data_IF_252806529269
#
_entry.id   IF_252806529269
#
_cell.length_a   1.000
_cell.length_b   1.000
_cell.length_c   1.000
_cell.angle_alpha   90.00
_cell.angle_beta   90.00
_cell.angle_gamma   90.00
#
_symmetry.space_group_name_H-M   'P 1'
#
loop_
_entity.id
_entity.type
_entity.pdbx_description
1 polymer ?
#
# COMPACT_ATOMS: atom_id res chain seq x y z
N UNK A 1 -13.49 2.86 8.97
CA UNK A 1 -11.98 2.63 10.22
C UNK A 1 -11.58 3.92 10.35
N UNK A 2 -11.02 4.14 11.89
CA UNK A 2 -9.98 5.09 11.78
C UNK A 2 -8.29 4.91 12.24
N UNK A 3 -7.48 5.07 11.78
CA UNK A 3 -6.63 5.29 12.95
C UNK A 3 -6.30 5.35 13.93
N UNK A 4 -7.03 6.44 14.81
CA UNK A 4 -6.98 6.60 15.78
C UNK A 4 -5.57 7.40 16.57
N UNK A 5 -4.67 8.02 15.17
CA UNK A 5 -3.44 8.30 15.32
C UNK A 5 -3.96 9.82 14.76
N UNK A 6 -3.73 10.92 15.99
CA UNK A 6 -3.88 12.08 15.40
C UNK A 6 -2.75 12.55 14.52
N UNK A 7 -3.42 13.88 13.54
CA UNK A 7 -3.07 13.57 11.96
C UNK A 7 -3.12 13.41 11.33
N UNK A 8 -3.37 11.74 11.52
CA UNK A 8 -3.59 11.14 9.81
C UNK A 8 -4.84 11.35 9.25
N UNK A 9 -4.70 11.22 7.87
CA UNK A 9 -5.90 11.59 7.67
C UNK A 9 -5.59 10.61 6.20
N UNK A 10 -6.56 9.82 5.78
CA UNK A 10 -6.69 8.66 4.44
C UNK A 10 -8.39 9.15 3.32
N UNK A 11 -7.41 9.54 2.51
CA UNK A 11 -8.43 9.46 1.32
C UNK A 11 -8.46 7.84 0.14
N UNK A 12 -9.34 8.12 -0.75
CA UNK A 12 -9.29 7.20 -1.66
C UNK A 12 -10.33 8.18 -3.02
N UNK A 13 -9.37 7.47 -3.96
CA UNK A 13 -10.06 7.70 -5.53
C UNK A 13 -10.25 6.52 -6.15
N UNK A 14 -11.56 6.53 -6.44
CA UNK A 14 -12.00 4.62 -7.07
C UNK A 14 -12.64 4.97 -8.17
N UNK A 15 -12.12 3.92 -9.32
CA UNK A 15 -12.63 3.58 -10.38
C UNK A 15 -13.17 1.70 -10.41
N UNK A 16 -14.23 1.34 -10.43
CA UNK A 16 -14.72 0.27 -10.51
C UNK A 16 -14.94 -0.29 -11.38
N UNK A 17 -15.30 0.62 -12.51
CA UNK A 17 -15.16 0.03 -13.50
C UNK A 17 -14.46 -0.33 -14.86
N UNK A 18 -12.82 0.44 -14.00
CA UNK A 18 -11.89 0.34 -14.92
C UNK A 18 -10.75 -0.59 -13.66
N UNK A 19 -11.56 -0.65 -12.43
CA UNK A 19 -10.90 -1.59 -11.47
C UNK A 19 -9.59 -1.04 -10.86
N UNK A 20 -9.29 0.10 -10.75
CA UNK A 20 -8.32 0.86 -10.40
C UNK A 20 -8.47 1.58 -9.60
N UNK A 21 -7.49 2.65 -8.83
CA UNK A 21 -7.58 3.25 -7.91
C UNK A 21 -6.36 3.51 -6.94
N UNK A 22 -6.61 4.89 -6.23
CA UNK A 22 -5.40 5.49 -5.32
C UNK A 22 -5.72 5.34 -3.73
N UNK A 23 -4.77 5.94 -3.13
CA UNK A 23 -5.05 6.14 -1.70
C UNK A 23 -4.04 7.08 -1.07
N UNK A 24 -4.24 8.63 -0.74
CA UNK A 24 -3.56 8.99 -0.19
C UNK A 24 -3.88 9.08 1.68
N UNK A 25 -2.42 8.57 1.96
CA UNK A 25 -1.96 8.72 3.87
C UNK A 25 -1.60 10.38 3.65
N UNK A 26 -2.15 11.64 4.60
CA UNK A 26 -1.59 12.51 4.51
C UNK A 26 -1.44 13.09 5.99
N UNK A 27 -0.78 13.81 6.03
CA UNK A 27 -0.72 14.65 7.58
C UNK A 27 -0.55 16.15 7.48
N UNK A 28 -1.43 16.74 8.29
CA UNK A 28 -1.42 18.14 8.63
C UNK A 28 -0.11 18.41 9.58
N UNK A 29 0.37 17.23 10.55
CA UNK A 29 1.41 16.98 11.26
C UNK A 29 2.94 16.42 10.49
N UNK A 30 4.01 17.14 10.57
CA UNK A 30 5.18 16.36 9.77
C UNK A 30 5.27 14.47 10.23
N UNK A 31 5.17 13.79 9.33
CA UNK A 31 5.79 12.19 10.04
C UNK A 31 7.27 11.83 9.73
N UNK A 32 7.60 11.61 10.83
CA UNK A 32 9.35 10.56 10.86
C UNK A 32 8.99 9.28 10.14
N UNK A 33 9.34 9.06 9.22
CA UNK A 33 9.35 7.92 8.26
C UNK A 33 10.72 7.48 7.64
N UNK A 34 10.09 5.65 7.24
CA UNK A 34 11.18 4.94 6.72
C UNK A 34 10.37 4.03 6.28
N UNK A 35 11.15 3.36 5.29
CA UNK A 35 10.80 2.22 4.62
C UNK A 35 11.76 0.87 4.25
N UNK A 36 11.25 -0.07 4.17
CA UNK A 36 12.02 -1.51 3.70
C UNK A 36 11.02 -2.05 1.88
N UNK A 37 11.74 -2.53 1.24
CA UNK A 37 11.26 -2.97 0.20
C UNK A 37 11.86 -4.10 -0.33
N UNK A 38 11.10 -5.37 -0.43
CA UNK A 38 11.52 -6.52 -0.27
C UNK A 38 11.55 -7.27 -1.77
N UNK A 39 10.03 -6.78 -2.15
CA UNK A 39 9.89 -7.77 -3.54
C UNK A 39 10.69 -7.33 -5.12
N UNK A 40 10.92 -8.18 -5.36
CA UNK A 40 12.43 -7.85 -6.98
C UNK A 40 11.65 -7.23 -8.20
N UNK A 41 10.56 -6.76 -8.37
CA UNK A 41 10.06 -5.36 -8.96
C UNK A 41 9.27 -4.43 -8.70
N UNK A 42 10.03 -3.40 -7.52
CA UNK A 42 9.30 -2.82 -6.75
C UNK A 42 9.03 -1.39 -7.80
N UNK A 43 7.78 -0.62 -7.53
CA UNK A 43 7.62 0.21 -8.88
C UNK A 43 7.36 1.78 -7.58
N UNK A 44 8.17 2.32 -7.14
CA UNK A 44 8.24 3.31 -5.74
C UNK A 44 8.99 4.86 -6.53
N UNK A 45 8.26 6.00 -6.08
CA UNK A 45 8.92 7.78 -6.21
C UNK A 45 9.41 8.12 -5.04
N UNK A 46 10.48 8.59 -5.37
CA UNK A 46 10.75 9.61 -3.88
C UNK A 46 11.01 8.82 -2.35
N UNK A 47 11.96 7.77 -2.79
CA UNK A 47 11.56 6.63 -1.73
C UNK A 47 13.30 6.72 -1.02
N UNK A 48 14.31 7.57 -1.72
CA UNK A 48 15.43 7.85 -1.28
C UNK A 48 15.40 8.91 -0.05
N UNK A 49 14.52 9.71 0.04
CA UNK A 49 14.64 10.62 1.47
C UNK A 49 14.12 10.16 2.71
N UNK A 50 13.50 8.58 2.37
CA UNK A 50 13.38 7.46 3.37
C UNK A 50 13.99 6.79 4.06
N UNK A 51 15.48 6.93 3.72
CA UNK A 51 16.78 6.24 4.16
C UNK A 51 16.90 7.18 5.55
N UNK A 52 17.32 6.47 6.57
CA UNK A 52 17.55 6.62 7.53
C UNK A 52 18.51 8.23 7.89
N UNK A 53 20.00 8.15 6.91
CA UNK A 53 21.15 8.80 6.62
C UNK A 53 20.56 10.01 5.21
N UNK A 54 19.31 10.19 4.77
CA UNK A 54 19.01 11.53 4.32
C UNK A 54 18.57 12.08 5.05
N UNK A 55 18.51 13.83 4.58
CA UNK A 55 18.94 14.88 5.84
C UNK A 55 17.06 14.98 5.59
N UNK A 56 16.19 15.12 4.83
CA UNK A 56 14.99 15.11 5.00
C UNK A 56 14.41 14.90 6.19
N UNK A 57 13.94 15.38 7.26
CA UNK A 57 13.46 15.02 8.89
C UNK A 57 12.09 14.53 8.76
N UNK A 58 11.50 14.84 8.03
CA UNK A 58 9.97 14.24 7.65
C UNK A 58 9.34 14.22 6.54
N UNK A 59 7.99 13.68 6.45
CA UNK A 59 7.27 13.66 4.86
C UNK A 59 5.78 13.79 5.28
N UNK A 60 5.15 14.28 4.35
CA UNK A 60 3.67 14.96 4.23
C UNK A 60 2.86 13.88 3.85
N UNK A 61 2.88 12.90 3.29
CA UNK A 61 2.10 12.08 2.71
C UNK A 61 2.57 10.70 2.41
N UNK A 62 2.12 9.76 2.15
CA UNK A 62 2.26 8.74 1.04
C UNK A 62 1.09 8.34 0.35
N UNK A 63 1.85 7.98 -1.10
CA UNK A 63 0.96 7.66 -2.23
C UNK A 63 0.45 6.05 -2.43
N UNK A 64 -0.16 5.55 -1.88
CA UNK A 64 -0.51 3.90 -2.65
C UNK A 64 -1.22 4.01 -3.52
N UNK A 65 -0.95 3.60 -4.94
CA UNK A 65 -1.61 3.63 -6.39
C UNK A 65 -1.47 2.35 -6.96
N UNK A 66 -2.77 2.06 -7.71
CA UNK A 66 -2.59 1.11 -9.23
C UNK A 66 -2.10 1.52 -10.07
N UNK A 67 -2.21 1.09 -11.35
CA UNK A 67 -1.89 1.90 -12.62
C UNK A 67 -0.56 1.20 -12.47
N UNK A 68 0.32 0.38 -12.20
CA UNK A 68 2.00 -0.11 -11.97
C UNK A 68 2.90 1.68 -11.97
N UNK A 69 3.79 1.24 -12.60
CA UNK A 69 4.99 2.92 -13.05
C UNK A 69 3.92 3.54 -13.47
N UNK A 70 2.72 3.83 -14.07
CA UNK A 70 2.22 4.83 -14.40
C UNK A 70 1.61 5.69 -13.44
N UNK A 71 0.77 4.83 -12.15
CA UNK A 71 0.29 5.36 -11.25
C UNK A 71 1.36 6.08 -10.25
N UNK A 72 2.65 6.43 -10.52
CA UNK A 72 3.48 7.35 -9.57
C UNK A 72 3.27 8.58 -9.85
N UNK A 73 2.38 9.01 -11.05
CA UNK A 73 2.11 10.52 -11.37
C UNK A 73 0.84 10.91 -10.33
N UNK A 74 0.55 9.59 -9.71
CA UNK A 74 -1.11 10.42 -8.82
C UNK A 74 -0.29 11.23 -7.87
N UNK A 75 1.24 11.07 -7.27
CA UNK A 75 1.72 11.40 -6.05
C UNK A 75 2.14 13.06 -6.35
N UNK A 76 2.25 13.77 -7.62
CA UNK A 76 2.14 14.89 -8.03
C UNK A 76 1.20 15.54 -7.53
N UNK A 77 -0.37 15.03 -7.70
CA UNK A 77 -1.86 15.12 -7.31
C UNK A 77 -1.83 15.69 -5.78
N UNK A 78 -1.03 14.93 -5.29
CA UNK A 78 -1.09 15.07 -3.33
C UNK A 78 -0.32 15.76 -3.02
N UNK A 79 1.01 16.15 -3.80
CA UNK A 79 1.57 17.22 -3.58
C UNK A 79 1.53 18.45 -3.75
N UNK A 80 0.35 18.78 -5.07
CA UNK A 80 -0.18 19.93 -5.19
C UNK A 80 -1.14 20.37 -4.44
N UNK A 81 -2.06 19.71 -4.11
CA UNK A 81 -2.86 19.44 -2.60
C UNK A 81 -2.12 19.76 -1.29
N UNK A 82 -1.26 19.57 -0.72
CA UNK A 82 -0.70 19.87 0.07
C UNK A 82 -0.23 21.12 0.28
N UNK A 83 0.48 21.44 -1.29
CA UNK A 83 1.12 22.85 -0.97
C UNK A 83 0.00 23.85 -1.20
N UNK A 84 -0.83 24.21 -1.76
CA UNK A 84 -1.82 24.75 -1.53
C UNK A 84 -2.60 24.69 -0.21
N UNK A 85 -2.80 23.50 0.65
CA UNK A 85 -3.02 23.39 2.02
C UNK A 85 -1.63 24.64 2.58
N UNK A 86 -0.67 24.87 2.33
CA UNK A 86 0.60 25.14 3.13
C UNK A 86 0.87 24.25 3.83
N UNK A 87 0.54 23.19 3.46
CA UNK A 87 1.88 21.75 4.47
C UNK A 87 3.14 20.96 3.52
N UNK A 88 3.93 21.45 4.18
CA UNK A 88 4.93 20.76 3.63
C UNK A 88 6.92 21.71 4.42
N UNK A 89 7.82 20.85 4.45
CA UNK A 89 8.64 21.61 4.61
C UNK A 89 8.70 23.30 4.14
N UNK A 90 9.00 23.73 5.09
CA UNK A 90 9.20 25.64 4.71
C UNK A 90 10.68 25.64 4.30
N UNK A 91 11.05 26.17 3.03
CA UNK A 91 12.36 26.17 2.85
C UNK A 91 12.13 27.85 1.53
N UNK A 92 13.05 29.00 1.80
CA UNK A 92 13.40 29.71 1.12
C UNK A 92 12.09 30.86 0.38
N UNK A 93 11.07 30.75 1.51
CA UNK A 93 9.45 31.34 1.33
C UNK A 93 9.00 30.68 0.46
N UNK A 94 9.12 28.97 0.30
CA UNK A 94 8.53 28.17 -0.34
C UNK A 94 7.98 27.09 0.66
N UNK A 95 6.85 26.60 0.07
CA UNK A 95 5.92 25.23 0.83
C UNK A 95 6.71 23.64 -0.13
N UNK A 96 7.43 22.72 0.62
CA UNK A 96 7.88 21.89 -0.10
C UNK A 96 7.15 20.47 0.68
N UNK A 97 6.52 20.26 -0.13
CA UNK A 97 5.58 18.94 0.83
C UNK A 97 6.30 17.68 0.19
N UNK A 98 6.66 17.08 0.59
CA UNK A 98 7.31 15.05 0.43
C UNK A 98 6.55 14.09 0.40
N UNK A 99 6.34 13.55 -0.94
CA UNK A 99 5.22 12.67 -0.87
C UNK A 99 5.54 11.09 -1.59
N UNK A 100 6.29 10.51 -0.89
CA UNK A 100 7.17 8.91 -1.45
C UNK A 100 5.65 8.61 -1.68
N UNK A 101 5.75 7.58 -2.94
CA UNK A 101 4.77 6.55 -3.32
C UNK A 101 5.03 5.31 -3.78
N UNK A 102 4.19 4.35 -3.94
CA UNK A 102 4.50 3.14 -3.67
C UNK A 102 3.21 2.27 -5.22
N UNK A 103 3.47 1.33 -6.12
CA UNK A 103 2.12 0.92 -6.75
C UNK A 103 2.06 -0.58 -6.69
N UNK A 104 1.17 -1.13 -7.06
CA UNK A 104 0.14 -1.83 -7.44
C UNK A 104 0.60 -2.78 -8.48
N UNK A 105 0.71 -3.14 -9.31
CA UNK A 105 0.16 -4.05 -10.64
C UNK A 105 -1.06 -4.33 -11.08
N UNK A 106 -2.19 -3.79 -11.90
CA UNK A 106 -3.26 -3.83 -11.26
C UNK A 106 -4.39 -3.95 -13.19
N UNK A 107 -2.97 -3.74 -14.60
CA UNK A 107 -3.94 -3.31 -15.51
C UNK A 107 -4.46 -4.47 -16.10
N UNK A 108 -3.92 -5.38 -15.66
CA UNK A 108 -4.60 -6.94 -16.20
C UNK A 108 -5.39 -7.74 -15.75
N UNK A 109 -6.57 -6.64 -15.19
CA UNK A 109 -7.56 -6.64 -14.02
C UNK A 109 -8.74 -6.24 -14.50
N UNK A 110 -8.60 -4.60 -14.86
CA UNK A 110 -9.87 -3.60 -15.54
C UNK A 110 -9.04 -3.52 -16.45
N UNK A 111 -8.78 -1.96 -16.86
CA UNK A 111 -8.73 -1.40 -18.59
C UNK A 111 -7.19 -1.00 -18.59
N UNK A 112 -6.10 -1.54 -18.84
CA UNK A 112 -4.93 -0.94 -19.13
C UNK A 112 -4.62 0.38 -19.36
N UNK A 113 -5.64 1.27 -20.20
CA UNK A 113 -5.59 2.35 -21.02
C UNK A 113 -6.51 3.41 -19.91
N UNK A 114 -6.86 2.96 -18.36
CA UNK A 114 -7.00 3.76 -17.37
C UNK A 114 -6.36 3.75 -15.96
N UNK A 115 -6.12 4.32 -15.59
CA UNK A 115 -4.76 4.67 -14.28
C UNK A 115 -5.05 5.61 -13.32
N UNK A 116 -4.26 5.57 -12.11
CA UNK A 116 -4.62 6.93 -11.60
C UNK A 116 -3.29 7.99 -12.06
N UNK A 117 -3.50 9.25 -12.02
CA UNK A 117 -2.60 10.39 -12.57
C UNK A 117 -2.85 11.81 -11.24
N UNK A 118 -2.24 12.62 -11.81
CA UNK A 118 -2.89 13.96 -11.11
C UNK A 118 -4.09 13.95 -10.68
N UNK A 119 -4.91 13.75 -11.57
CA UNK A 119 -6.28 14.52 -10.68
C UNK A 119 -6.77 13.42 -9.57
N UNK A 120 -6.54 11.92 -10.19
CA UNK A 120 -6.72 11.24 -8.96
C UNK A 120 -6.16 10.93 -7.68
N UNK A 121 -5.11 11.51 -7.91
CA UNK A 121 -4.16 11.89 -6.53
C UNK A 121 -4.30 12.86 -5.91
N UNK A 122 -5.01 13.76 -6.60
CA UNK A 122 -5.44 15.05 -6.14
C UNK A 122 -6.45 14.82 -5.54
N UNK A 123 -7.67 14.26 -6.24
CA UNK A 123 -9.00 14.39 -5.27
C UNK A 123 -8.64 13.23 -4.41
N UNK A 124 -7.86 11.83 -4.08
CA UNK A 124 -7.90 11.61 -3.45
C UNK A 124 -6.97 11.65 -2.18
N UNK A 125 -6.48 12.72 -1.77
CA UNK A 125 -5.75 14.04 -0.85
C UNK A 125 -6.94 14.81 -0.53
N UNK A 126 -7.78 15.17 -1.62
CA UNK A 126 -8.76 16.47 -1.07
C UNK A 126 -9.60 15.62 -0.35
N UNK A 127 -9.70 13.99 -0.65
CA UNK A 127 -11.24 13.51 -0.30
C UNK A 127 -10.82 12.91 1.49
N UNK A 128 -9.67 13.22 1.42
CA UNK A 128 -8.77 12.60 2.30
C UNK A 128 -9.52 13.16 4.79
N UNK A 129 -9.54 12.28 5.33
CA UNK A 129 -10.32 12.43 6.28
C UNK A 129 -10.21 10.96 7.31
N UNK A 130 -10.15 11.28 9.26
CA UNK A 130 -10.18 10.37 9.90
C UNK A 130 -10.41 9.35 10.31
N UNK A 131 -12.02 8.89 9.09
CA UNK A 131 -13.17 8.27 8.98
C UNK A 131 -13.02 7.55 7.40
N UNK A 132 -12.35 6.57 7.14
CA UNK A 132 -11.92 5.90 6.06
C UNK A 132 -12.82 4.63 5.62
N UNK A 133 -13.02 3.99 4.83
CA UNK A 133 -13.35 2.87 4.24
C UNK A 133 -12.06 1.97 3.66
N UNK A 134 -12.50 0.17 3.53
CA UNK A 134 -11.00 -0.59 3.55
C UNK A 134 -11.98 -1.21 2.21
N UNK A 135 -11.39 -2.47 1.97
CA UNK A 135 -11.75 -3.47 0.90
C UNK A 135 -11.33 -3.18 -1.16
N UNK A 136 -12.66 -3.59 -1.52
CA UNK A 136 -11.97 -2.64 -2.91
C UNK A 136 -12.36 -1.17 -3.06
N UNK A 137 -11.52 -0.57 -2.55
CA UNK A 137 -11.86 1.37 -2.72
C UNK A 137 -9.94 1.44 -2.87
N UNK A 138 -9.83 2.48 -3.25
CA UNK A 138 -8.89 3.35 -3.86
C UNK A 138 -7.87 2.34 -3.88
N UNK A 139 -6.19 2.03 -3.80
CA UNK A 139 -5.59 1.44 -4.32
C UNK A 139 -6.00 -0.18 -4.21
N UNK A 140 -6.64 -0.36 -3.62
CA UNK A 140 -7.67 -2.04 -2.98
C UNK A 140 -8.30 -2.48 -4.41
N UNK A 141 -8.72 -1.33 -5.11
CA UNK A 141 -10.07 -1.54 -6.23
C UNK A 141 -9.44 -2.65 -7.08
N UNK A 142 -8.38 -2.74 -7.81
CA UNK A 142 -7.54 -3.83 -8.64
C UNK A 142 -6.79 -4.71 -7.97
N UNK A 143 -6.74 -4.69 -6.69
CA UNK A 143 -5.87 -5.87 -5.76
C UNK A 143 -6.66 -7.28 -6.75
N UNK A 144 -5.85 -8.38 -6.50
CA UNK A 144 -5.92 -9.74 -6.81
C UNK A 144 -4.74 -10.35 -6.31
N UNK A 145 -5.46 -11.36 -5.20
CA UNK A 145 -4.17 -12.75 -4.88
C UNK A 145 -4.47 -13.84 -5.53
N UNK A 146 -3.44 -14.67 -5.48
CA UNK A 146 -3.18 -16.51 -5.65
C UNK A 146 -3.28 -16.41 -7.06
N UNK A 147 -2.72 -15.97 -7.78
CA UNK A 147 -1.78 -15.55 -9.31
C UNK A 147 -1.37 -16.96 -9.71
N UNK A 148 -1.11 -17.84 -9.26
CA UNK A 148 -0.13 -18.99 -9.41
C UNK A 148 -0.99 -19.53 -11.33
N UNK A 149 -2.09 -20.00 -11.00
CA UNK A 149 -2.92 -20.42 -12.02
C UNK A 149 -3.28 -19.51 -12.98
N UNK A 150 -3.01 -18.23 -12.74
CA UNK A 150 -3.39 -17.00 -14.05
C UNK A 150 -4.45 -16.18 -13.29
N UNK A 151 -4.25 -14.82 -13.60
CA UNK A 151 -5.15 -13.76 -13.38
C UNK A 151 -7.20 -14.29 -13.54
N UNK A 152 -7.56 -15.35 -14.36
CA UNK A 152 -9.06 -16.19 -14.04
C UNK A 152 -8.97 -16.69 -13.26
N UNK A 153 -7.91 -17.50 -12.47
CA UNK A 153 -8.11 -18.13 -11.20
C UNK A 153 -7.82 -17.45 -9.89
N UNK A 154 -7.88 -16.19 -9.88
CA UNK A 154 -7.26 -15.04 -8.82
C UNK A 154 -8.63 -14.71 -8.06
N UNK A 155 -8.45 -14.56 -6.58
CA UNK A 155 -9.15 -14.30 -6.03
C UNK A 155 -9.41 -12.42 -6.06
N UNK A 156 -10.45 -12.29 -5.34
CA UNK A 156 -10.11 -10.70 -4.91
C UNK A 156 -9.50 -10.06 -3.92
N UNK A 157 -8.57 -9.29 -4.38
CA UNK A 157 -7.92 -8.48 -2.72
C UNK A 157 -8.44 -7.09 -2.47
N UNK A 158 -7.62 -6.56 -2.01
CA UNK A 158 -8.45 -5.36 -1.18
C UNK A 158 -7.38 -4.56 -0.08
N UNK A 159 -7.92 -3.42 0.20
CA UNK A 159 -7.15 -2.52 1.02
C UNK A 159 -7.49 -2.95 2.26
N UNK A 160 -6.65 -3.49 3.37
CA UNK A 160 -7.08 -3.94 4.80
C UNK A 160 -6.69 -3.07 5.67
N UNK A 161 -7.68 -2.87 6.95
CA UNK A 161 -7.13 -1.89 8.23
C UNK A 161 -6.59 -2.78 9.29
N UNK A 162 -5.57 -2.55 10.27
CA UNK A 162 -5.84 -3.27 11.69
C UNK A 162 -5.29 -2.18 12.40
N UNK A 163 -5.46 -2.23 13.32
CA UNK A 163 -4.79 -1.29 14.81
C UNK A 163 -5.28 -1.97 15.59
N UNK A 164 -4.09 -1.74 17.03
CA UNK A 164 -3.76 -2.59 18.81
C UNK A 164 -3.64 -1.36 19.13
N UNK A 165 -3.94 -0.93 19.84
CA UNK A 165 -3.83 0.40 21.43
C UNK A 165 -3.12 -0.60 22.61
N UNK A 166 -1.86 -0.57 22.88
CA UNK A 166 -1.40 -1.04 23.65
C UNK A 166 -1.77 -0.20 25.71
N UNK A 167 -1.88 -1.00 26.95
CA UNK A 167 -2.28 -0.45 27.64
C UNK A 167 -0.93 1.06 28.16
N UNK A 168 -0.13 1.44 27.59
CA UNK A 168 0.37 2.78 27.82
C UNK A 168 -0.14 4.00 26.87
N UNK A 169 -0.99 3.24 26.27
CA UNK A 169 -1.90 4.13 24.87
C UNK A 169 -0.98 4.24 23.43
N UNK A 170 0.16 3.40 23.38
CA UNK A 170 0.64 3.54 21.96
C UNK A 170 -0.13 2.39 20.93
N UNK A 171 -0.40 3.44 19.88
CA UNK A 171 -0.85 2.61 19.12
C UNK A 171 -0.15 2.32 17.98
N UNK A 172 -0.45 1.21 17.34
CA UNK A 172 0.20 0.73 16.37
C UNK A 172 -1.00 0.15 15.21
N UNK A 173 -0.95 0.99 14.07
CA UNK A 173 -1.92 0.43 12.64
C UNK A 173 -1.15 -0.06 11.45
N UNK A 174 -1.62 -0.77 10.58
CA UNK A 174 -1.39 -1.08 9.75
C UNK A 174 -2.31 -0.52 8.22
N UNK A 175 -2.02 -0.26 7.29
CA UNK A 175 -2.86 -0.08 6.13
C UNK A 175 -2.41 -1.01 5.04
N UNK A 176 -2.23 -1.76 4.14
CA UNK A 176 -2.11 -2.98 3.07
C UNK A 176 -3.02 -3.34 2.20
N UNK A 177 -2.44 -2.83 0.83
CA UNK A 177 -2.73 -3.35 -0.62
C UNK A 177 -2.66 -4.41 -0.66
N UNK A 178 -3.37 -5.42 -0.96
CA UNK A 178 -2.69 -6.96 -1.01
C UNK A 178 -3.27 -7.33 -2.36
N UNK A 179 -2.15 -7.16 -3.37
CA UNK A 179 -2.14 -7.50 -4.61
C UNK A 179 -1.11 -9.04 -5.31
N UNK A 180 -1.07 -9.53 -4.12
CA UNK A 180 -0.24 -10.93 -4.08
C UNK A 180 -0.01 -11.55 -4.94
N UNK A 181 1.15 -12.55 -5.13
CA UNK A 181 1.25 -13.64 -6.00
C UNK A 181 0.60 -15.38 -4.86
N UNK A 182 0.92 -15.26 -3.62
CA UNK A 182 0.73 -16.08 -2.68
C UNK A 182 -0.66 -15.95 -2.69
N UNK A 183 -1.05 -17.35 -1.76
CA UNK A 183 -2.48 -17.03 -0.92
C UNK A 183 -2.49 -16.48 0.06
N UNK A 184 -3.14 -16.34 0.57
CA UNK A 184 -3.47 -15.07 1.97
C UNK A 184 -4.43 -16.23 2.97
N UNK A 185 -3.31 -16.35 3.96
CA UNK A 185 -3.52 -17.39 4.76
C UNK A 185 -3.91 -16.93 6.23
N UNK A 186 -4.72 -17.50 7.43
CA UNK A 186 -4.51 -17.24 8.84
C UNK A 186 -3.46 -17.96 9.69
N UNK A 187 -2.42 -17.15 10.31
CA UNK A 187 -1.19 -16.91 10.53
C UNK A 187 -1.69 -18.00 11.80
N UNK A 188 -2.62 -17.95 12.47
CA UNK A 188 -2.91 -18.60 13.76
C UNK A 188 -3.23 -20.31 13.59
N UNK A 189 -3.82 -20.62 12.36
CA UNK A 189 -4.34 -21.92 12.30
C UNK A 189 -3.82 -22.91 10.82
N UNK A 190 -3.55 -21.40 10.36
CA UNK A 190 -2.84 -22.05 8.68
C UNK A 190 -3.69 -22.19 7.53
N UNK A 191 -5.03 -21.79 7.91
CA UNK A 191 -6.20 -21.67 6.72
C UNK A 191 -5.66 -21.00 5.74
N UNK A 192 -5.84 -21.19 4.65
CA UNK A 192 -6.30 -20.39 3.39
C UNK A 192 -7.57 -19.69 3.44
N UNK A 193 -7.45 -18.44 3.37
CA UNK A 193 -8.65 -17.50 3.11
C UNK A 193 -8.45 -17.21 1.83
N UNK A 194 -7.82 -16.68 1.42
CA UNK A 194 -8.09 -16.92 -0.38
C UNK A 194 -6.22 -17.21 -1.31
N UNK A 195 -7.10 -17.83 -2.17
CA UNK A 195 -5.58 -18.22 -3.42
C UNK A 195 -6.15 -18.25 -4.49
N UNK A 196 -5.70 -19.40 -5.29
CA UNK A 196 -5.88 -19.63 -6.89
C UNK A 196 -6.94 -20.32 -6.48
N UNK A 197 -7.98 -20.26 -7.30
CA UNK A 197 -9.37 -20.77 -7.09
C UNK A 197 -9.57 -21.17 -8.20
N UNK A 198 -10.25 -22.62 -8.36
CA UNK A 198 -10.79 -23.48 -9.96
C UNK A 198 -11.70 -24.09 -9.73
N UNK A 199 -12.73 -24.64 -10.11
CA UNK A 199 -13.91 -25.18 -9.96
C UNK A 199 -14.34 -25.40 -8.54
N UNK A 200 -14.93 -24.04 -7.96
CA UNK A 200 -14.93 -23.77 -6.24
C UNK A 200 -13.58 -24.31 -5.52
N UNK A 201 -12.84 -24.48 -5.94
CA UNK A 201 -11.48 -25.15 -4.48
C UNK A 201 -10.54 -24.21 -4.50
N UNK A 202 -10.47 -23.95 -3.38
CA UNK A 202 -9.30 -22.93 -3.05
C UNK A 202 -7.75 -23.92 -3.66
N UNK A 203 -6.95 -23.37 -3.89
CA UNK A 203 -5.68 -24.47 -4.09
C UNK A 203 -4.54 -23.67 -2.90
N UNK A 204 -3.66 -24.54 -2.22
CA UNK A 204 -2.49 -23.77 -2.09
C UNK A 204 -1.57 -23.23 -2.71
N UNK A 205 -0.94 -22.26 -2.87
CA UNK A 205 -0.03 -21.74 -3.50
C UNK A 205 1.48 -22.07 -2.94
N UNK A 206 1.95 -22.52 -1.98
CA UNK A 206 3.16 -23.53 -1.99
C UNK A 206 3.04 -24.86 -2.52
N UNK A 207 1.84 -25.38 -2.25
CA UNK A 207 1.88 -26.56 -3.17
C UNK A 207 1.95 -26.26 -4.73
N UNK A 208 1.39 -25.67 -5.27
CA UNK A 208 1.25 -25.20 -6.87
C UNK A 208 2.76 -24.54 -7.14
N UNK A 209 3.23 -24.20 -6.27
CA UNK A 209 4.71 -23.99 -6.62
C UNK A 209 5.66 -25.15 -6.79
N UNK A 210 6.06 -26.32 -5.78
CA UNK A 210 6.39 -26.84 -5.03
C UNK A 210 6.24 -28.21 -6.42
N UNK A 211 4.81 -29.03 -6.14
CA UNK A 211 4.39 -29.76 -6.82
C UNK A 211 3.82 -29.65 -8.17
N UNK A 212 3.59 -28.04 -9.02
CA UNK A 212 2.66 -27.77 -9.64
C UNK A 212 3.44 -27.79 -11.40
N UNK A 213 3.15 -27.96 -12.06
CA UNK A 213 3.67 -27.48 -13.58
C UNK A 213 4.30 -25.90 -13.56
N UNK A 214 5.33 -25.05 -14.22
CA UNK A 214 5.55 -24.34 -13.87
C UNK A 214 4.94 -23.57 -15.22
N UNK A 215 4.18 -22.34 -15.00
CA UNK A 215 3.74 -21.82 -15.97
C UNK A 215 4.54 -20.33 -16.12
N UNK A 216 5.02 -20.19 -17.51
CA UNK A 216 5.28 -19.24 -17.83
C UNK A 216 4.51 -17.72 -17.15
N UNK A 217 4.58 -16.89 -15.97
CA UNK A 217 4.31 -15.65 -15.72
C UNK A 217 4.80 -14.36 -15.68
N UNK A 218 4.13 -13.16 -15.67
CA UNK A 218 5.06 -11.98 -15.79
C UNK A 218 4.75 -11.75 -14.42
N UNK A 219 5.82 -10.44 -14.03
CA UNK A 219 5.51 -9.78 -12.70
C UNK A 219 4.37 -9.04 -12.54
N UNK A 220 3.63 -9.09 -12.23
CA UNK A 220 1.93 -8.62 -11.67
C UNK A 220 1.33 -8.54 -10.19
N UNK A 221 2.77 -8.75 -9.69
CA UNK A 221 1.69 -9.24 -7.88
C UNK A 221 2.89 -8.05 -7.40
N UNK A 222 2.45 -7.13 -5.98
CA UNK A 222 2.74 -6.61 -5.07
C UNK A 222 2.06 -6.33 -3.83
N UNK A 223 2.52 -6.49 -2.77
CA UNK A 223 1.69 -6.06 -1.36
C UNK A 223 2.37 -4.77 -0.74
N UNK A 224 1.77 -4.03 -1.03
CA UNK A 224 2.07 -2.11 -0.83
C UNK A 224 1.28 -1.98 0.97
N UNK A 225 1.87 -1.09 1.74
CA UNK A 225 1.19 -0.75 2.90
C UNK A 225 1.86 0.36 3.75
N UNK A 226 1.74 0.80 4.74
CA UNK A 226 1.91 1.59 5.86
C UNK A 226 2.02 1.09 7.29
N UNK A 227 2.95 0.98 7.62
CA UNK A 227 2.60 0.77 9.61
C UNK A 227 2.94 2.06 9.93
N UNK A 228 1.69 2.64 11.08
CA UNK A 228 1.40 3.77 11.26
C UNK A 228 1.73 3.77 12.77
N UNK A 229 2.40 4.97 13.70
CA UNK A 229 2.13 4.82 15.27
C UNK A 229 2.17 6.13 15.70
N UNK A 230 1.71 6.55 16.79
CA UNK A 230 1.93 7.70 17.71
C UNK A 230 2.96 7.46 18.42
N UNK A 231 3.98 6.53 18.50
CA UNK A 231 4.97 6.68 19.26
C UNK A 231 5.48 7.27 18.96
N UNK A 232 6.87 8.23 19.61
CA UNK A 232 7.86 9.05 19.05
C UNK A 232 9.34 7.94 18.93
N UNK A 233 9.49 7.66 17.74
CA UNK A 233 10.25 6.82 17.56
C UNK A 233 11.77 7.60 16.13
N UNK A 234 12.42 7.02 15.93
CA UNK A 234 13.39 7.73 15.35
C UNK A 234 13.09 7.43 13.66
N UNK A 235 13.84 7.85 12.63
CA UNK A 235 13.81 7.51 10.75
C UNK A 235 14.27 6.09 11.39
N UNK A 236 15.65 5.45 12.24
CA UNK A 236 15.97 4.05 12.13
C UNK A 236 15.09 3.55 12.86
N UNK A 237 14.42 3.91 13.94
CA UNK A 237 13.81 2.92 14.82
C UNK A 237 12.52 2.79 13.43
N UNK A 238 11.88 3.66 12.72
CA UNK A 238 10.69 3.49 11.92
C UNK A 238 11.36 2.20 10.67
N UNK A 239 12.58 2.32 10.22
CA UNK A 239 13.26 1.23 9.56
C UNK A 239 13.36 0.37 10.20
N UNK A 240 13.62 -0.60 11.34
CA UNK A 240 13.23 -1.29 12.30
C UNK A 240 12.12 -1.82 12.07
N UNK A 241 11.04 -0.78 12.56
CA UNK A 241 9.81 -1.25 12.17
C UNK A 241 8.86 -1.68 11.18
N UNK A 242 9.50 -1.14 9.74
CA UNK A 242 9.29 -1.59 8.55
C UNK A 242 9.74 -2.96 8.24
N UNK A 243 10.78 -3.22 8.54
CA UNK A 243 11.73 -5.11 8.39
C UNK A 243 10.67 -6.05 9.45
N UNK A 244 10.47 -5.35 10.43
CA UNK A 244 9.58 -6.26 11.45
C UNK A 244 8.54 -6.41 10.81
N UNK A 245 7.58 -5.31 10.23
CA UNK A 245 6.37 -5.29 9.60
C UNK A 245 6.16 -6.58 8.37
N UNK A 246 7.19 -6.62 7.46
CA UNK A 246 7.45 -7.81 6.27
C UNK A 246 7.68 -9.12 7.07
N UNK A 247 7.87 -9.54 8.43
CA UNK A 247 7.35 -10.82 9.06
C UNK A 247 6.19 -11.03 9.13
N UNK A 248 5.40 -10.30 9.37
CA UNK A 248 3.97 -10.35 9.83
C UNK A 248 3.25 -10.56 8.14
N UNK A 249 3.91 -10.12 7.16
CA UNK A 249 3.36 -10.29 5.51
C UNK A 249 3.64 -11.67 5.19
N UNK A 250 4.79 -12.28 5.50
CA UNK A 250 5.26 -13.60 4.92
C UNK A 250 4.87 -14.30 5.78
N UNK A 251 3.37 -14.39 7.34
CA UNK A 251 2.97 -15.12 8.23
C UNK A 251 1.90 -15.56 7.37
N UNK A 252 1.28 -14.53 6.78
CA UNK A 252 -0.30 -14.26 6.22
C UNK A 252 0.10 -13.93 4.99
N UNK A 253 0.90 -14.40 3.92
CA UNK A 253 1.11 -14.21 2.31
C UNK A 253 1.72 -15.34 2.23
N UNK A 254 1.28 -16.39 1.23
CA UNK A 254 2.26 -17.33 1.14
C UNK A 254 2.59 -18.18 -0.37
N UNK A 255 3.40 -17.76 -1.19
CA UNK A 255 4.70 -16.99 -0.89
C UNK A 255 4.95 -15.77 -0.66
N UNK A 256 5.27 -15.24 -0.12
CA UNK A 256 5.88 -13.40 -0.06
C UNK A 256 6.69 -13.10 -0.71
N UNK A 257 7.15 -11.81 -1.08
CA UNK A 257 8.68 -11.13 -1.50
C UNK A 257 9.09 -11.75 -2.67
#
# INVERSE_FOLDING_TARGET
>A
MNSNIQGIKIGHWTDLDNKTGCTAIISDLPLVASIDVRGGAPGTKEIALLDPIASAPNINGIMLTGGSAFGLNASAGVVSYLEEQNIGIKFGGNTIPLVPSAVIFDLGVGSPKVRPSFEEGYAAAKEAKNEFMTGKIGVGTGCTVGKLLGNDFSMEGGLGFSSHTFSDGTIVSALVAVNALGSIVNPENGQIIAGPKRYGKIFDSLDLLVNGKPQKRGFQNTTIGTIMTNAKISKVDCKRLAVAANDGLAMSVRPSH
#
